data_IF_611200283116
#
_entry.id   IF_611200283116
#
_cell.length_a   1.000
_cell.length_b   1.000
_cell.length_c   1.000
_cell.angle_alpha   90.00
_cell.angle_beta   90.00
_cell.angle_gamma   90.00
#
_symmetry.space_group_name_H-M   'P 1'
#
loop_
_entity.id
_entity.type
_entity.pdbx_description
1 polymer ?
#
# COMPACT_ATOMS: atom_id res chain seq x y z
N UNK A 1 37.90 0.55 -11.96
CA UNK A 1 37.10 1.43 -11.26
C UNK A 1 37.34 3.05 -11.33
N UNK A 2 36.52 3.77 -12.00
CA UNK A 2 36.70 5.04 -11.16
C UNK A 2 36.91 5.25 -10.15
N UNK A 3 36.95 6.41 -9.35
CA UNK A 3 36.90 6.54 -7.89
C UNK A 3 35.41 6.90 -6.99
N UNK A 4 34.65 7.36 -7.67
CA UNK A 4 33.65 7.67 -7.53
C UNK A 4 32.52 6.41 -7.89
N UNK A 5 33.07 5.29 -8.46
CA UNK A 5 32.08 4.24 -8.57
C UNK A 5 31.97 3.58 -6.98
N UNK A 6 33.19 3.96 -5.93
CA UNK A 6 32.82 3.17 -4.88
C UNK A 6 31.90 4.21 -3.96
N UNK A 7 31.82 5.17 -4.43
CA UNK A 7 30.44 5.64 -3.97
C UNK A 7 28.93 5.41 -4.20
N UNK A 8 28.84 4.82 -5.25
CA UNK A 8 27.49 4.15 -5.78
C UNK A 8 26.79 3.34 -4.95
N UNK A 9 25.37 3.82 -4.52
CA UNK A 9 24.24 2.59 -3.79
C UNK A 9 24.84 1.47 -4.28
N UNK A 10 24.99 0.19 -4.19
CA UNK A 10 24.51 -1.27 -4.74
C UNK A 10 23.60 -1.77 -4.03
N UNK A 11 22.75 -2.07 -4.88
CA UNK A 11 21.47 -2.43 -4.95
C UNK A 11 21.14 -3.55 -5.71
N UNK A 12 20.37 -4.57 -5.74
CA UNK A 12 19.53 -5.21 -6.58
C UNK A 12 18.71 -4.78 -6.87
N UNK A 13 17.72 -4.05 -7.98
CA UNK A 13 16.49 -3.54 -8.00
C UNK A 13 15.37 -4.90 -8.75
N UNK A 14 14.22 -4.63 -8.25
CA UNK A 14 13.22 -5.10 -8.74
C UNK A 14 13.15 -5.00 -10.51
N UNK A 15 12.78 -6.21 -10.66
CA UNK A 15 12.64 -6.74 -12.03
C UNK A 15 11.10 -6.52 -12.59
N UNK A 16 10.74 -5.46 -13.02
CA UNK A 16 9.19 -5.35 -13.82
C UNK A 16 9.06 -6.59 -14.60
N UNK A 17 7.52 -6.94 -14.55
CA UNK A 17 7.11 -7.97 -15.24
C UNK A 17 6.86 -7.60 -16.62
N UNK A 18 6.82 -8.59 -17.80
CA UNK A 18 7.00 -7.71 -18.91
C UNK A 18 5.73 -7.06 -19.48
N UNK A 19 6.02 -6.21 -20.31
CA UNK A 19 4.73 -4.99 -20.72
C UNK A 19 4.77 -5.30 -22.16
N UNK A 20 4.14 -6.57 -22.70
CA UNK A 20 4.05 -7.16 -24.09
C UNK A 20 2.86 -5.82 -25.41
N UNK A 21 3.81 -5.67 -26.45
CA UNK A 21 2.83 -5.13 -26.95
C UNK A 21 2.10 -5.56 -27.90
N UNK A 22 0.76 -5.35 -27.96
CA UNK A 22 -0.05 -6.02 -29.07
C UNK A 22 -1.47 -6.02 -28.99
N UNK A 23 -2.45 -5.75 -29.64
CA UNK A 23 -4.07 -5.64 -29.98
C UNK A 23 -4.23 -7.08 -29.43
N UNK A 24 -3.72 -7.87 -29.64
CA UNK A 24 -4.28 -9.70 -29.07
C UNK A 24 -3.70 -9.83 -28.04
N UNK A 25 -2.87 -9.76 -26.79
CA UNK A 25 -2.22 -10.15 -25.77
C UNK A 25 -3.34 -10.06 -25.21
N UNK A 26 -3.45 -11.32 -24.19
CA UNK A 26 -4.02 -11.19 -22.87
C UNK A 26 -2.92 -11.49 -21.69
N UNK A 27 -3.33 -9.91 -20.91
CA UNK A 27 -1.65 -10.01 -19.89
C UNK A 27 -2.56 -10.07 -19.02
N UNK A 28 -1.75 -11.20 -17.76
CA UNK A 28 -1.87 -11.45 -16.99
C UNK A 28 -1.27 -11.22 -15.82
N UNK A 29 0.09 -10.72 -16.36
CA UNK A 29 1.35 -10.87 -15.22
C UNK A 29 1.11 -9.53 -14.20
N UNK A 30 0.36 -8.74 -13.92
CA UNK A 30 0.41 -7.66 -13.08
C UNK A 30 -1.05 -7.72 -12.27
N UNK A 31 -1.96 -8.26 -12.64
CA UNK A 31 -2.81 -8.06 -11.89
C UNK A 31 -4.28 -7.12 -12.24
N UNK A 32 -4.11 -6.51 -13.50
CA UNK A 32 -4.82 -5.39 -13.63
C UNK A 32 -6.49 -5.89 -13.65
N UNK A 33 -7.00 -4.55 -13.13
CA UNK A 33 -8.64 -4.98 -13.16
C UNK A 33 -9.29 -5.02 -14.47
N UNK A 34 -10.25 -5.93 -14.93
CA UNK A 34 -10.61 -6.16 -16.42
C UNK A 34 -11.56 -5.05 -16.67
N UNK A 35 -12.18 -4.21 -15.49
CA UNK A 35 -13.21 -3.09 -15.67
C UNK A 35 -12.24 -2.07 -15.38
N UNK A 36 -13.27 -1.16 -16.39
CA UNK A 36 -12.64 0.05 -16.44
C UNK A 36 -12.77 0.77 -14.51
N UNK A 37 -12.07 2.02 -14.72
CA UNK A 37 -12.65 2.37 -13.10
C UNK A 37 -14.20 3.34 -12.98
N UNK A 38 -14.43 3.83 -12.36
CA UNK A 38 -15.88 4.00 -12.16
C UNK A 38 -15.84 5.30 -13.37
N UNK A 39 -17.32 5.88 -13.88
CA UNK A 39 -17.42 6.63 -14.98
C UNK A 39 -16.74 8.12 -14.26
N UNK A 40 -17.30 8.70 -13.06
CA UNK A 40 -16.68 9.83 -12.76
C UNK A 40 -15.01 9.80 -13.06
N UNK A 41 -14.37 9.07 -12.84
CA UNK A 41 -13.34 9.09 -13.34
C UNK A 41 -13.05 10.03 -14.40
N UNK A 42 -13.64 9.15 -15.50
CA UNK A 42 -13.78 9.57 -16.96
C UNK A 42 -14.22 10.83 -16.69
N UNK A 43 -15.05 11.31 -16.16
CA UNK A 43 -15.68 12.87 -16.58
C UNK A 43 -14.93 13.89 -15.78
N UNK A 44 -14.29 13.32 -14.87
CA UNK A 44 -13.25 14.48 -14.21
C UNK A 44 -11.84 14.56 -15.03
N UNK A 45 -11.36 13.45 -15.68
CA UNK A 45 -10.04 13.74 -16.38
C UNK A 45 -10.38 14.58 -18.08
N UNK A 46 -11.90 14.41 -18.28
CA UNK A 46 -12.32 14.68 -20.17
C UNK A 46 -12.69 16.44 -19.36
N UNK A 47 -13.08 16.40 -18.64
CA UNK A 47 -13.46 18.08 -17.94
C UNK A 47 -12.19 18.92 -17.11
N UNK A 48 -10.80 18.22 -17.14
CA UNK A 48 -9.51 18.68 -16.54
C UNK A 48 -9.15 19.77 -17.62
N UNK A 49 -9.71 21.34 -16.66
CA UNK A 49 -8.88 22.37 -16.88
C UNK A 49 -7.57 22.27 -17.08
N UNK A 50 -6.90 21.90 -17.98
CA UNK A 50 -5.35 22.12 -18.41
C UNK A 50 -4.63 23.52 -17.63
N UNK A 51 -5.10 24.35 -17.73
CA UNK A 51 -4.28 25.55 -16.78
C UNK A 51 -4.06 25.09 -15.52
N UNK A 52 -4.56 24.70 -15.18
CA UNK A 52 -4.60 24.13 -13.69
C UNK A 52 -2.94 23.49 -13.41
N UNK A 53 -2.72 22.90 -14.13
CA UNK A 53 -1.27 22.09 -14.39
C UNK A 53 -0.20 22.87 -14.38
N UNK A 54 -0.18 24.31 -14.50
CA UNK A 54 0.96 25.10 -14.24
C UNK A 54 1.27 25.16 -13.03
N UNK A 55 0.33 24.99 -11.94
CA UNK A 55 0.22 25.38 -10.29
C UNK A 55 0.28 23.67 -9.91
N UNK A 56 1.52 23.87 -8.79
CA UNK A 56 1.32 22.51 -8.06
C UNK A 56 0.05 22.30 -7.96
N UNK A 57 0.63 20.89 -7.14
CA UNK A 57 -1.03 20.47 -6.33
C UNK A 57 -0.85 20.87 -4.87
N UNK A 58 -2.05 20.45 -4.40
CA UNK A 58 -2.00 20.60 -2.88
C UNK A 58 -1.12 18.70 -2.52
N UNK A 59 0.33 19.62 -1.38
CA UNK A 59 0.78 18.74 -1.15
C UNK A 59 0.25 18.03 0.31
N UNK A 60 -0.97 17.78 0.59
CA UNK A 60 -1.58 17.46 1.52
C UNK A 60 -2.82 16.46 1.08
N UNK A 61 -2.50 16.40 -0.32
CA UNK A 61 -4.04 15.31 -1.02
C UNK A 61 -4.96 15.67 -0.27
N UNK A 62 -5.55 17.17 0.14
CA UNK A 62 -6.39 17.02 1.21
C UNK A 62 -8.08 16.68 0.92
N UNK A 63 -8.25 17.17 -0.70
CA UNK A 63 -9.70 16.45 -1.12
C UNK A 63 -9.37 15.22 -1.17
N UNK A 64 -8.55 14.05 -1.75
CA UNK A 64 -8.37 12.82 -1.41
C UNK A 64 -8.32 12.14 0.42
N UNK A 65 -7.90 12.78 0.68
CA UNK A 65 -7.91 12.05 2.22
C UNK A 65 -8.96 12.54 2.49
N UNK A 66 -10.14 14.02 2.91
CA UNK A 66 -11.31 14.11 2.78
C UNK A 66 -12.12 12.85 2.72
N UNK A 67 -12.04 12.59 1.67
CA UNK A 67 -13.39 11.35 0.75
C UNK A 67 -13.11 10.18 1.18
N UNK A 68 -11.85 9.77 1.77
CA UNK A 68 -11.29 8.43 2.05
C UNK A 68 -11.33 8.13 3.58
N UNK A 69 -11.04 9.41 3.93
CA UNK A 69 -11.74 9.61 5.70
C UNK A 69 -13.26 9.14 6.41
N UNK A 70 -13.91 10.28 5.10
CA UNK A 70 -15.24 10.14 5.40
C UNK A 70 -15.92 8.62 4.61
N UNK A 71 -15.21 8.09 3.45
CA UNK A 71 -15.80 6.46 2.70
C UNK A 71 -15.15 5.47 4.49
N UNK A 72 -14.26 5.92 4.77
CA UNK A 72 -13.68 4.61 6.03
C UNK A 72 -13.82 5.10 7.55
N UNK A 73 -14.81 6.27 7.68
CA UNK A 73 -15.29 6.82 9.25
C UNK A 73 -14.20 6.95 9.75
N UNK A 74 -13.05 7.31 9.48
CA UNK A 74 -11.84 8.23 10.03
C UNK A 74 -11.33 9.04 10.23
N UNK A 75 -10.94 10.23 10.99
CA UNK A 75 -10.02 11.39 10.93
C UNK A 75 -9.74 11.70 9.80
N UNK A 76 -9.66 12.99 9.09
CA UNK A 76 -8.07 13.07 8.06
C UNK A 76 -6.98 12.96 8.62
N UNK A 77 -6.70 12.89 10.16
CA UNK A 77 -4.70 13.17 10.00
C UNK A 77 -4.70 11.33 10.59
N UNK A 78 -5.90 10.56 10.25
CA UNK A 78 -5.73 9.23 9.97
C UNK A 78 -5.45 8.72 8.94
N UNK A 79 -5.62 9.21 7.65
CA UNK A 79 -5.56 8.68 6.42
C UNK A 79 -3.77 9.56 6.10
N UNK A 80 -2.96 8.95 5.11
CA UNK A 80 -1.81 9.08 4.32
C UNK A 80 -2.56 9.05 2.76
N UNK A 81 -2.27 9.65 1.86
CA UNK A 81 -1.71 9.30 0.34
C UNK A 81 -0.65 9.68 -0.02
N UNK A 82 -0.26 8.62 -0.90
CA UNK A 82 1.32 8.40 -1.48
C UNK A 82 1.03 7.73 -3.33
N UNK A 83 1.82 7.73 -3.74
CA UNK A 83 2.02 7.56 -5.40
C UNK A 83 1.87 6.12 -5.39
N UNK A 84 0.65 5.42 -5.34
CA UNK A 84 0.07 4.07 -5.05
C UNK A 84 1.22 3.53 -3.83
N UNK A 85 0.67 2.15 -3.48
CA UNK A 85 1.09 1.69 -2.30
C UNK A 85 2.44 1.23 -2.26
N UNK A 86 3.17 1.22 -3.33
CA UNK A 86 4.77 0.97 -3.19
C UNK A 86 5.52 2.14 -2.70
N UNK A 87 4.95 3.69 -3.15
CA UNK A 87 5.22 4.71 -2.15
C UNK A 87 5.35 4.70 -0.77
N UNK A 88 3.71 4.37 -0.27
CA UNK A 88 3.32 4.23 0.91
C UNK A 88 3.95 3.61 1.71
N UNK A 89 4.97 1.79 1.05
CA UNK A 89 5.20 1.46 1.70
C UNK A 89 6.76 1.62 1.90
N UNK A 90 7.54 1.80 1.38
CA UNK A 90 8.69 2.39 0.96
C UNK A 90 8.58 3.66 1.91
N UNK A 91 8.07 4.37 1.67
CA UNK A 91 7.88 5.65 2.93
C UNK A 91 7.89 4.71 4.64
N UNK A 92 7.18 3.80 4.49
CA UNK A 92 6.67 3.29 5.78
C UNK A 92 8.36 2.94 6.14
N UNK A 93 8.99 2.05 5.22
CA UNK A 93 10.60 1.86 5.52
C UNK A 93 11.24 2.29 6.10
N UNK A 94 11.07 3.35 5.49
CA UNK A 94 11.77 4.74 6.06
C UNK A 94 11.63 5.18 7.51
N UNK A 95 10.10 5.40 7.57
CA UNK A 95 9.52 5.61 8.57
C UNK A 95 9.81 5.34 10.02
N UNK A 96 9.27 3.80 9.49
CA UNK A 96 9.28 3.37 10.87
C UNK A 96 10.04 2.00 11.53
N UNK A 97 11.32 1.55 10.98
CA UNK A 97 12.35 0.61 10.62
C UNK A 97 13.40 0.94 10.52
N UNK A 98 14.10 1.36 11.47
CA UNK A 98 14.89 2.46 12.06
C UNK A 98 15.80 2.02 13.40
N UNK A 99 15.31 0.51 13.58
CA UNK A 99 16.13 -0.15 14.83
C UNK A 99 17.48 -1.19 14.15
N UNK A 100 18.09 -1.38 15.06
CA UNK A 100 19.08 -2.79 14.88
C UNK A 100 18.87 -4.19 14.83
N UNK A 101 17.36 -3.88 15.39
CA UNK A 101 16.41 -4.99 15.02
C UNK A 101 15.71 -5.23 13.77
N UNK A 102 16.19 -6.82 13.32
CA UNK A 102 14.83 -6.94 12.02
C UNK A 102 13.93 -6.83 11.83
N UNK A 103 13.47 -6.66 10.99
CA UNK A 103 11.76 -6.20 10.46
C UNK A 103 11.90 -8.06 10.06
N UNK A 104 10.46 -8.62 10.09
CA UNK A 104 10.03 -9.69 10.15
C UNK A 104 8.69 -9.95 8.81
N UNK A 105 8.78 -9.95 7.79
CA UNK A 105 8.12 -10.70 6.86
C UNK A 105 8.20 -12.16 6.40
N UNK A 106 6.88 -12.66 5.86
CA UNK A 106 6.92 -13.96 5.33
C UNK A 106 8.71 -13.80 3.99
N UNK A 107 8.86 -15.59 3.99
CA UNK A 107 9.98 -15.84 2.66
C UNK A 107 9.16 -15.65 1.42
N UNK A 108 7.78 -16.00 1.58
CA UNK A 108 6.99 -15.93 0.31
C UNK A 108 5.67 -14.74 0.18
N UNK A 109 6.37 -13.77 -0.17
CA UNK A 109 5.51 -12.97 -0.05
C UNK A 109 5.87 -11.77 -1.05
N UNK A 110 5.38 -10.22 -1.32
CA UNK A 110 5.72 -9.55 -2.15
C UNK A 110 7.07 -9.20 -2.07
N UNK A 111 7.88 -9.25 -2.76
CA UNK A 111 9.19 -9.25 -3.42
C UNK A 111 10.02 -7.76 -3.21
N UNK A 112 8.98 -6.92 -2.85
CA UNK A 112 9.59 -5.45 -2.87
C UNK A 112 10.10 -4.96 -1.53
N UNK A 113 9.29 -5.92 -0.66
CA UNK A 113 10.10 -5.52 1.28
C UNK A 113 10.91 -5.83 1.34
N UNK A 114 11.68 -6.68 0.82
CA UNK A 114 12.73 -7.13 0.40
C UNK A 114 13.81 -6.27 -0.27
N UNK A 115 13.86 -5.41 -1.02
CA UNK A 115 14.28 -4.59 -1.88
C UNK A 115 14.19 -3.19 -1.07
N UNK A 116 13.31 -2.59 -0.34
CA UNK A 116 13.40 -1.72 0.47
C UNK A 116 13.92 -1.98 1.26
N UNK A 117 14.03 -3.13 2.01
CA UNK A 117 15.40 -3.60 3.35
C UNK A 117 16.37 -3.28 2.84
N UNK A 118 17.05 -3.62 2.05
CA UNK A 118 18.27 -3.64 0.95
C UNK A 118 18.60 -2.20 0.84
N UNK A 119 17.73 -1.57 0.30
CA UNK A 119 17.63 -0.27 -0.16
C UNK A 119 18.18 0.78 0.87
N UNK A 120 17.11 0.48 2.15
CA UNK A 120 17.35 1.81 3.33
C UNK A 120 18.36 0.90 4.56
N UNK A 121 18.69 -0.13 3.75
CA UNK A 121 19.69 -0.74 4.99
C UNK A 121 19.28 -1.26 6.56
N UNK A 122 17.92 -1.87 6.38
CA UNK A 122 16.57 -2.20 7.35
C UNK A 122 17.32 -3.59 7.57
N UNK A 123 17.63 -3.95 8.87
CA UNK A 123 17.99 -5.79 8.94
C UNK A 123 16.78 -5.94 8.45
N UNK A 124 16.54 -7.24 8.22
CA UNK A 124 15.64 -8.66 8.17
C UNK A 124 15.48 -9.68 8.62
N UNK A 125 14.61 -10.65 8.66
CA UNK A 125 14.29 -12.28 9.00
C UNK A 125 12.79 -12.36 7.83
N UNK A 126 13.16 -13.84 7.24
CA UNK A 126 12.06 -13.99 6.79
C UNK A 126 11.36 -15.47 7.36
N UNK A 127 10.99 -15.29 8.15
CA UNK A 127 9.92 -16.82 8.39
C UNK A 127 9.23 -17.36 7.61
N UNK A 128 9.61 -18.62 7.87
CA UNK A 128 9.11 -19.54 6.64
C UNK A 128 7.76 -19.39 6.83
N UNK A 129 6.61 -19.77 5.61
CA UNK A 129 5.08 -20.12 5.49
C UNK A 129 5.06 -21.64 5.74
N UNK A 130 4.25 -21.95 6.38
CA UNK A 130 3.88 -23.22 6.40
C UNK A 130 3.63 -23.79 5.32
N UNK A 131 3.24 -25.75 5.60
CA UNK A 131 2.92 -26.04 3.95
C UNK A 131 1.62 -25.36 3.06
N UNK A 132 0.89 -25.02 3.95
CA UNK A 132 -0.60 -24.72 3.37
C UNK A 132 -0.36 -23.03 2.80
N UNK A 133 1.35 -22.51 3.12
CA UNK A 133 1.22 -21.04 3.47
C UNK A 133 0.97 -19.90 3.89
N UNK A 134 -0.07 -20.40 5.14
CA UNK A 134 -0.44 -19.80 6.64
C UNK A 134 1.00 -19.16 7.22
N UNK A 135 0.71 -18.19 7.92
CA UNK A 135 1.39 -17.07 8.37
C UNK A 135 1.72 -18.64 9.96
N UNK A 136 2.89 -18.92 10.85
CA UNK A 136 2.80 -19.15 11.50
C UNK A 136 3.06 -18.08 13.14
N UNK A 137 1.81 -17.54 13.69
CA UNK A 137 2.09 -16.45 14.23
C UNK A 137 3.02 -16.53 15.62
N UNK A 138 3.62 -17.98 15.66
CA UNK A 138 4.44 -17.93 17.14
C UNK A 138 6.26 -17.23 16.24
N UNK A 139 6.33 -17.36 15.40
CA UNK A 139 7.44 -17.08 14.46
C UNK A 139 7.87 -15.47 14.59
N UNK A 140 6.77 -14.78 14.93
CA UNK A 140 6.25 -13.01 14.77
C UNK A 140 6.28 -12.80 16.04
N UNK A 141 6.32 -13.25 17.29
CA UNK A 141 6.17 -12.97 18.71
C UNK A 141 7.75 -13.06 19.48
N UNK A 142 8.66 -13.27 18.84
CA UNK A 142 10.03 -12.84 18.91
C UNK A 142 10.40 -11.66 19.15
N UNK A 143 10.95 -11.18 19.45
CA UNK A 143 11.94 -9.30 19.12
C UNK A 143 12.17 -9.13 18.12
N UNK A 144 11.90 -7.83 17.95
CA UNK A 144 12.23 -7.41 16.34
C UNK A 144 12.01 -5.76 16.24
N UNK A 145 12.50 -5.36 15.34
CA UNK A 145 12.12 -4.17 14.78
C UNK A 145 10.81 -3.28 13.93
N UNK A 146 10.05 -4.10 14.04
CA UNK A 146 7.97 -4.08 13.08
C UNK A 146 7.92 -5.34 12.31
N UNK A 147 6.57 -5.53 11.92
CA UNK A 147 6.37 -6.72 11.13
C UNK A 147 5.54 -5.93 9.94
N UNK A 148 5.94 -6.81 8.97
CA UNK A 148 5.11 -6.48 7.54
C UNK A 148 4.52 -7.93 7.19
N UNK A 149 3.81 -7.64 6.62
CA UNK A 149 2.77 -8.77 5.70
C UNK A 149 1.59 -8.23 5.13
N UNK A 150 1.54 -8.86 3.26
CA UNK A 150 -0.07 -8.85 2.75
C UNK A 150 -0.77 -9.26 3.36
N UNK A 151 -1.62 -9.09 3.57
CA UNK A 151 -3.27 -9.87 3.99
C UNK A 151 -4.27 -9.62 2.62
N UNK A 152 -4.89 -10.37 1.78
CA UNK A 152 -4.53 -11.56 1.13
C UNK A 152 -3.12 -11.15 1.00
N UNK A 153 -1.97 -12.38 1.48
CA UNK A 153 -0.73 -12.55 1.09
C UNK A 153 -0.63 -12.69 -0.38
N UNK A 154 0.20 -12.21 -1.12
CA UNK A 154 0.59 -11.88 -2.69
C UNK A 154 2.45 -12.76 -2.62
N UNK A 155 2.36 -13.62 -3.35
CA UNK A 155 1.79 -14.42 -4.47
C UNK A 155 0.37 -15.28 -3.97
N UNK A 156 0.65 -15.96 -3.00
CA UNK A 156 -0.11 -17.28 -2.28
C UNK A 156 -1.84 -16.86 -2.10
N UNK A 157 -2.12 -15.82 -2.19
CA UNK A 157 -3.53 -15.63 -2.07
C UNK A 157 -3.91 -16.24 -0.66
N UNK A 158 -3.54 -16.18 0.52
CA UNK A 158 -3.80 -16.77 1.67
C UNK A 158 -4.54 -15.36 2.21
N UNK A 159 -5.66 -15.55 2.90
CA UNK A 159 -6.31 -14.53 3.88
C UNK A 159 -6.14 -15.18 5.30
N UNK A 160 -5.26 -14.11 5.89
CA UNK A 160 -5.49 -14.23 7.25
C UNK A 160 -6.45 -13.83 7.74
N UNK A 161 -7.45 -14.80 8.85
CA UNK A 161 -8.66 -14.00 9.74
C UNK A 161 -8.17 -12.97 11.07
N UNK A 162 -8.73 -11.62 11.43
CA UNK A 162 -8.46 -10.86 12.00
C UNK A 162 -8.01 -10.98 13.58
N UNK A 163 -8.64 -12.38 14.19
CA UNK A 163 -8.51 -12.73 15.01
C UNK A 163 -6.81 -13.17 15.31
N UNK A 164 -6.35 -13.56 14.03
CA UNK A 164 -5.18 -14.06 13.95
C UNK A 164 -4.06 -12.54 13.66
N UNK A 165 -4.40 -11.47 13.09
CA UNK A 165 -3.85 -10.51 13.06
C UNK A 165 -3.59 -9.77 14.13
N UNK A 166 -4.62 -9.55 15.30
CA UNK A 166 -4.83 -9.40 16.19
C UNK A 166 -3.75 -10.08 16.96
N UNK A 167 -3.69 -11.51 17.30
CA UNK A 167 -2.43 -11.99 17.94
C UNK A 167 -1.22 -11.63 17.69
N UNK A 168 -0.60 -11.06 16.06
CA UNK A 168 0.53 -10.90 16.06
C UNK A 168 0.27 -9.43 16.71
N UNK A 169 -0.28 -8.27 16.88
CA UNK A 169 -0.51 -7.01 16.94
C UNK A 169 -0.35 -7.53 18.91
N UNK A 170 -0.89 -7.99 19.98
CA UNK A 170 -0.69 -8.19 21.07
C UNK A 170 0.59 -8.81 20.93
N UNK A 171 1.27 -9.61 20.24
CA UNK A 171 2.46 -9.86 20.48
C UNK A 171 3.53 -8.67 19.77
N UNK A 172 3.97 -7.23 19.53
CA UNK A 172 4.14 -6.46 19.02
C UNK A 172 3.84 -4.89 19.18
N UNK A 173 3.67 -5.11 20.56
CA UNK A 173 2.89 -3.44 20.77
C UNK A 173 3.79 -2.43 21.02
N UNK A 174 5.38 -2.70 21.33
CA UNK A 174 6.37 -1.96 20.81
C UNK A 174 6.73 -1.49 19.72
N UNK A 175 6.56 -2.27 18.87
CA UNK A 175 7.13 -2.21 17.11
C UNK A 175 5.65 -1.45 16.19
N UNK A 176 5.81 -1.06 15.27
CA UNK A 176 4.75 -0.73 13.95
C UNK A 176 4.30 -1.98 13.14
N UNK A 177 2.93 -2.25 13.31
CA UNK A 177 3.39 -4.13 12.46
C UNK A 177 2.05 -3.39 11.00
N UNK A 178 2.42 -3.35 9.74
CA UNK A 178 1.80 -2.95 8.81
C UNK A 178 0.97 -4.20 8.30
N UNK A 179 -0.16 -3.92 7.66
CA UNK A 179 -0.67 -4.79 7.17
C UNK A 179 -1.08 -4.35 5.67
N UNK A 180 -0.41 -4.73 4.77
CA UNK A 180 -0.43 -4.36 3.27
C UNK A 180 -1.84 -5.42 2.87
N UNK A 181 -2.80 -4.60 2.92
CA UNK A 181 -4.16 -4.99 1.85
C UNK A 181 -4.50 -4.60 0.13
N UNK A 182 -3.31 -5.20 -0.66
CA UNK A 182 -3.91 -4.41 -1.89
C UNK A 182 -4.49 -5.31 -2.07
N UNK A 183 -5.32 -6.29 -1.42
CA UNK A 183 -5.96 -7.27 -2.35
C UNK A 183 -7.52 -7.85 -1.48
N UNK A 184 -7.11 -7.17 -0.15
CA UNK A 184 -8.18 -6.97 0.71
C UNK A 184 -9.78 -7.18 0.27
N UNK A 185 -9.85 -6.28 -0.48
CA UNK A 185 -11.11 -6.27 -1.08
C UNK A 185 -11.96 -7.55 -1.33
N UNK A 186 -10.86 -8.44 -2.46
CA UNK A 186 -11.39 -9.50 -2.68
C UNK A 186 -11.63 -11.11 -2.08
N UNK A 187 -11.35 -10.54 -0.66
CA UNK A 187 -10.85 -11.60 0.28
C UNK A 187 -12.02 -11.78 1.37
N UNK A 188 -11.88 -10.88 2.28
CA UNK A 188 -12.35 -10.41 3.96
C UNK A 188 -12.61 -9.04 4.58
N UNK A 189 -12.94 -9.47 5.66
CA UNK A 189 -13.07 -8.18 6.43
C UNK A 189 -11.12 -7.44 6.80
N UNK A 190 -10.97 -5.89 6.73
CA UNK A 190 -10.41 -5.42 6.67
C UNK A 190 -9.82 -5.21 8.22
N UNK A 191 -7.76 -5.40 8.23
CA UNK A 191 -7.75 -5.12 9.74
C UNK A 191 -7.64 -3.63 10.13
N UNK A 192 -8.87 -2.97 9.43
CA UNK A 192 -9.27 -1.29 9.66
C UNK A 192 -9.97 -1.53 10.75
N UNK A 193 -10.80 -2.59 11.04
CA UNK A 193 -11.56 -3.17 12.31
C UNK A 193 -10.89 -2.90 13.53
N UNK A 194 -9.43 -3.42 13.50
CA UNK A 194 -8.77 -3.20 14.77
C UNK A 194 -7.79 -1.96 14.94
N UNK A 195 -8.49 -1.09 14.25
CA UNK A 195 -7.92 0.00 14.37
C UNK A 195 -7.73 1.26 15.72
N UNK A 196 -8.67 1.33 16.02
CA UNK A 196 -9.30 1.39 17.22
C UNK A 196 -8.81 1.08 18.83
N UNK A 197 -8.30 -0.23 18.10
CA UNK A 197 -7.64 -1.33 19.56
C UNK A 197 -6.13 -0.83 19.64
N UNK A 198 -5.54 -0.79 18.62
CA UNK A 198 -3.99 -1.06 18.00
C UNK A 198 -3.42 0.62 17.34
N UNK A 199 -2.85 1.03 18.42
CA UNK A 199 -2.13 2.18 18.28
C UNK A 199 -0.89 2.61 17.16
N UNK A 200 -0.34 1.08 17.05
CA UNK A 200 0.60 0.51 16.16
C UNK A 200 0.29 -0.36 15.15
N UNK A 201 -0.96 -0.40 15.04
CA UNK A 201 -1.30 -0.86 13.40
C UNK A 201 -1.38 0.22 12.29
N UNK A 202 -0.46 -0.44 11.12
CA UNK A 202 -0.44 0.54 9.90
C UNK A 202 -1.39 -0.13 8.70
N UNK A 203 -2.74 0.22 8.14
CA UNK A 203 -3.08 -0.82 7.10
C UNK A 203 -2.90 -0.12 5.86
N UNK A 204 -2.36 -0.26 4.81
CA UNK A 204 -2.01 0.19 3.37
C UNK A 204 -2.89 -0.36 2.38
N UNK A 205 -3.57 0.43 1.64
CA UNK A 205 -4.34 0.11 0.41
C UNK A 205 -3.95 0.62 -0.74
N UNK A 206 -4.48 0.41 -1.62
CA UNK A 206 -4.15 0.76 -3.74
C UNK A 206 -5.17 0.74 -4.20
N UNK A 207 -5.47 2.01 -4.90
CA UNK A 207 -6.19 1.69 -6.26
C UNK A 207 -5.85 1.29 -7.45
N UNK A 208 -4.80 0.32 -7.35
CA UNK A 208 -4.30 -0.27 -8.03
C UNK A 208 -5.10 -1.11 -8.46
N UNK A 209 -5.94 -2.07 -7.92
CA UNK A 209 -6.37 -3.19 -7.99
C UNK A 209 -7.68 -3.28 -7.94
N UNK A 210 -8.78 -3.18 -7.03
CA UNK A 210 -10.17 -3.08 -7.06
C UNK A 210 -10.80 -1.85 -7.59
N UNK A 211 -10.02 -0.94 -7.61
CA UNK A 211 -10.51 0.56 -8.06
C UNK A 211 -10.09 0.62 -9.40
N UNK A 212 -9.57 -0.39 -10.49
CA UNK A 212 -9.52 -0.40 -11.41
C UNK A 212 -8.33 1.21 -12.20
N UNK A 213 -7.72 1.27 -11.32
CA UNK A 213 -6.64 2.38 -11.52
C UNK A 213 -5.17 2.57 -11.71
N UNK A 214 -4.72 1.20 -11.49
CA UNK A 214 -3.25 1.09 -11.72
C UNK A 214 -2.59 2.14 -12.22
N UNK A 215 -3.07 2.67 -13.41
CA UNK A 215 -2.10 4.08 -13.95
C UNK A 215 -2.41 5.65 -13.60
N UNK A 216 -3.17 5.10 -12.51
CA UNK A 216 -2.90 6.58 -11.88
C UNK A 216 -2.05 6.94 -10.29
N UNK A 217 -1.57 5.53 -9.94
CA UNK A 217 -0.75 5.92 -9.29
C UNK A 217 -1.05 6.38 -8.23
N UNK A 218 -2.15 5.38 -6.97
CA UNK A 218 -2.87 6.31 -5.76
C UNK A 218 -2.72 4.72 -4.86
N UNK A 219 -1.89 5.14 -3.75
CA UNK A 219 -2.09 4.48 -2.55
C UNK A 219 -2.14 5.18 -1.17
N UNK A 220 -2.85 4.48 -0.32
CA UNK A 220 -2.91 5.16 0.78
C UNK A 220 -2.98 4.57 1.85
N UNK A 221 -2.41 4.82 3.18
CA UNK A 221 -2.56 4.24 4.51
C UNK A 221 -3.39 4.86 5.48
N UNK A 222 -3.79 4.36 6.33
CA UNK A 222 -4.63 4.19 7.74
C UNK A 222 -3.91 3.68 8.98
N UNK A 223 -4.33 4.46 9.99
CA UNK A 223 -3.48 4.45 11.09
C UNK A 223 -3.78 5.43 12.57
N UNK A 224 -3.28 5.67 13.08
CA UNK A 224 -3.00 6.21 14.95
C UNK A 224 -2.63 7.52 13.66
N UNK A 225 -2.98 8.60 14.90
CA UNK A 225 -2.55 10.20 13.91
C UNK A 225 -1.29 10.54 13.96
N UNK A 226 -0.25 9.66 15.01
CA UNK A 226 1.20 9.86 15.59
C UNK A 226 1.78 8.99 14.08
N UNK A 227 1.30 8.16 14.08
CA UNK A 227 1.82 7.51 12.65
C UNK A 227 1.50 7.92 11.23
N UNK A 228 0.44 8.52 10.96
CA UNK A 228 0.35 9.09 9.79
C UNK A 228 0.97 10.82 9.77
N UNK A 229 1.01 11.74 10.94
CA UNK A 229 2.16 12.50 11.28
C UNK A 229 3.28 12.08 10.74
N UNK A 230 4.10 10.86 11.76
CA UNK A 230 5.41 10.51 11.33
C UNK A 230 6.04 10.33 9.86
N UNK A 231 4.63 9.44 9.12
CA UNK A 231 4.91 9.49 7.18
C UNK A 231 4.85 10.29 7.03
N UNK A 232 3.77 12.00 7.18
CA UNK A 232 3.66 13.07 6.52
C UNK A 232 5.06 13.78 6.80
N UNK A 233 6.12 13.59 8.07
CA UNK A 233 7.48 14.28 8.41
C UNK A 233 8.01 13.69 7.12
N UNK A 234 8.20 12.27 7.33
CA UNK A 234 9.13 11.85 5.66
C UNK A 234 9.07 12.27 4.55
N UNK A 235 7.85 12.30 4.10
CA UNK A 235 7.02 12.57 2.84
C UNK A 235 7.64 14.02 2.67
N UNK A 236 7.16 14.79 3.43
CA UNK A 236 7.93 16.52 3.49
C UNK A 236 8.84 16.72 3.27
N UNK A 237 9.90 15.75 4.21
CA UNK A 237 11.55 15.67 3.84
C UNK A 237 11.92 15.38 2.82
N UNK A 238 11.12 14.30 1.96
CA UNK A 238 11.67 13.74 0.86
C UNK A 238 11.32 14.18 -0.25
N UNK A 239 9.78 14.35 -0.53
CA UNK A 239 9.36 14.72 -1.57
C UNK A 239 8.02 15.56 -1.30
N UNK A 240 7.77 16.99 -1.18
CA UNK A 240 6.54 17.08 -0.89
C UNK A 240 5.42 17.33 -1.82
N UNK A 241 5.53 17.42 -2.82
CA UNK A 241 4.41 17.04 -4.54
C UNK A 241 4.53 16.09 -4.77
N UNK A 242 4.25 14.54 -3.89
CA UNK A 242 4.14 13.42 -4.93
C UNK A 242 3.33 13.30 -5.85
N UNK A 243 1.62 13.50 -5.28
CA UNK A 243 0.20 13.23 -6.09
C UNK A 243 0.19 14.31 -6.89
N UNK A 244 -0.09 13.82 -7.81
CA UNK A 244 -0.36 14.64 -9.10
C UNK A 244 -2.03 15.72 -9.27
N UNK A 245 -2.20 16.17 -9.78
CA UNK A 245 -4.11 17.18 -9.54
C UNK A 245 -4.63 15.54 -10.49
N UNK A 246 -4.79 15.23 -11.83
CA UNK A 246 -5.59 14.30 -11.92
C UNK A 246 -5.84 13.20 -11.14
N UNK A 247 -4.71 12.85 -10.64
CA UNK A 247 -4.91 11.51 -9.40
C UNK A 247 -5.97 11.85 -8.39
N UNK A 248 -5.81 12.99 -8.02
CA UNK A 248 -6.19 13.09 -6.67
C UNK A 248 -7.46 13.50 -7.10
N UNK A 249 -8.03 14.32 -7.88
CA UNK A 249 -9.75 14.26 -8.93
C UNK A 249 -9.93 12.81 -9.07
N UNK A 250 -9.50 12.29 -10.09
CA UNK A 250 -9.56 11.29 -10.11
C UNK A 250 -10.15 9.52 -9.05
N UNK A 251 -9.05 9.86 -8.28
CA UNK A 251 -9.58 9.24 -6.93
C UNK A 251 -10.79 9.69 -6.08
N UNK A 252 -11.09 10.84 -5.95
CA UNK A 252 -12.43 11.41 -5.55
C UNK A 252 -13.00 11.10 -6.03
N UNK A 253 -13.56 10.60 -7.01
CA UNK A 253 -14.93 10.63 -7.89
C UNK A 253 -14.65 8.56 -8.12
N UNK A 254 -13.38 7.85 -7.92
CA UNK A 254 -13.64 6.35 -7.98
C UNK A 254 -14.12 6.04 -6.37
N UNK A 255 -13.69 7.03 -5.41
CA UNK A 255 -14.28 6.40 -3.77
C UNK A 255 -15.72 6.79 -3.62
N UNK A 256 -16.50 7.92 -4.08
CA UNK A 256 -17.55 8.44 -4.64
C UNK A 256 -18.56 7.36 -4.89
N UNK A 257 -17.96 6.90 -6.17
CA UNK A 257 -19.25 5.82 -6.65
C UNK A 257 -18.81 4.49 -6.05
N UNK A 258 -19.71 3.84 -4.90
CA UNK A 258 -19.30 2.97 -4.03
C UNK A 258 -20.43 2.09 -5.07
N UNK A 259 -21.62 2.11 -5.17
CA UNK A 259 -22.64 1.26 -6.45
C UNK A 259 -21.31 0.68 -7.43
N UNK A 260 -20.96 1.55 -8.09
CA UNK A 260 -19.92 1.39 -9.48
C UNK A 260 -18.83 0.01 -8.88
N UNK A 261 -18.17 0.30 -7.37
CA UNK A 261 -17.23 -0.37 -7.22
C UNK A 261 -17.88 -1.66 -6.63
N UNK A 262 -18.76 -2.13 -5.66
CA UNK A 262 -19.22 -2.95 -5.88
C UNK A 262 -19.91 -4.02 -6.32
N UNK A 263 -20.27 -3.22 -7.27
CA UNK A 263 -21.27 -4.20 -9.06
C UNK A 263 -19.32 -4.65 -9.63
N UNK A 264 -18.72 -4.43 -9.86
CA UNK A 264 -17.47 -5.14 -10.28
C UNK A 264 -16.16 -5.45 -9.69
N UNK A 265 -16.78 -5.21 -8.23
CA UNK A 265 -15.98 -6.06 -6.98
C UNK A 265 -16.77 -7.58 -7.26
N UNK A 266 -18.14 -7.55 -7.16
CA UNK A 266 -19.13 -8.79 -7.10
C UNK A 266 -18.31 -9.87 -8.16
N UNK A 267 -18.19 -9.26 -9.71
CA UNK A 267 -18.54 -9.80 -10.72
C UNK A 267 -17.18 -10.43 -10.70
N UNK A 268 -15.69 -9.49 -10.14
CA UNK A 268 -14.23 -10.28 -10.38
C UNK A 268 -14.32 -11.45 -9.33
N UNK A 269 -15.38 -11.13 -8.29
CA UNK A 269 -15.52 -12.49 -7.09
C UNK A 269 -15.96 -13.80 -7.15
N UNK A 270 -16.92 -13.31 -8.03
CA UNK A 270 -17.54 -14.61 -9.10
C UNK A 270 -16.99 -15.52 -10.27
N UNK A 271 -16.06 -14.87 -10.79
CA UNK A 271 -15.56 -15.46 -11.66
C UNK A 271 -14.62 -16.81 -11.17
#
# INVERSE_FOLDING_TARGET
MRLWEKNIRQVVPYVPGEQPAGDKIVKLNTNENPYPPAPGVKKVLEELDTDRLRKYPDPAATVLVKELAAYYGLGEDQVFVGVGSDDVLAMSFLTFFNSDKPVLFPDVTYSFYKVWADLFKVPFETPALKEDFTIDIKDYAKENGGVIFPNPNAPTGVYMPLEQIEEILIANQDVVVIVDEAYVDFAGPSALELLEKYENLLVVQTFSKSHSMAGMRIGFAMGHPDLIRALNNVKYSYNSYTMNLPSLLAGVEAVKDKAYFESTLAKIVAT
#
